data_IF_713639845880
#
_entry.id   IF_713639845880
#
_cell.length_a   1.000
_cell.length_b   1.000
_cell.length_c   1.000
_cell.angle_alpha   90.00
_cell.angle_beta   90.00
_cell.angle_gamma   90.00
#
_symmetry.space_group_name_H-M   'P 1'
#
loop_
_entity.id
_entity.type
_entity.pdbx_description
1 polymer ?
#
# COMPACT_ATOMS: atom_id res chain seq x y z
N UNK A 1 2.52 -4.19 10.10
CA UNK A 1 2.70 -5.15 10.42
C UNK A 1 3.18 -5.57 11.72
N UNK A 2 3.63 -4.67 12.68
CA UNK A 2 3.56 -5.14 14.02
C UNK A 2 2.21 -5.29 14.39
N UNK A 3 0.98 -5.06 13.99
CA UNK A 3 -0.33 -5.46 14.49
C UNK A 3 -0.57 -6.67 14.19
N UNK A 4 -0.41 -6.87 12.60
CA UNK A 4 -0.44 -8.35 11.95
C UNK A 4 -0.09 -9.43 12.71
N UNK A 5 1.18 -9.33 13.21
CA UNK A 5 2.59 -9.87 14.03
C UNK A 5 1.59 -10.14 15.34
N UNK A 6 1.25 -9.76 15.68
CA UNK A 6 0.93 -9.90 17.37
C UNK A 6 0.30 -11.37 17.48
N UNK A 7 -0.65 -12.07 16.99
CA UNK A 7 -0.93 -13.41 17.19
C UNK A 7 0.38 -14.40 17.19
N UNK A 8 1.40 -14.02 16.23
CA UNK A 8 2.95 -15.10 16.18
C UNK A 8 3.51 -14.61 17.37
N UNK A 9 3.60 -13.41 18.04
CA UNK A 9 4.30 -12.80 18.77
C UNK A 9 3.72 -13.48 20.29
N UNK A 10 2.43 -13.69 20.35
CA UNK A 10 1.76 -14.56 21.63
C UNK A 10 2.00 -16.03 21.19
N UNK A 11 1.95 -16.81 20.60
CA UNK A 11 2.32 -18.06 20.10
C UNK A 11 3.85 -18.03 20.48
N UNK A 12 4.79 -17.56 20.63
CA UNK A 12 5.99 -17.37 20.80
C UNK A 12 7.07 -17.69 19.66
N UNK A 13 6.18 -17.57 18.56
CA UNK A 13 7.05 -17.51 17.06
C UNK A 13 7.67 -16.35 16.85
N UNK A 14 8.91 -15.98 16.87
CA UNK A 14 9.72 -14.91 17.17
C UNK A 14 9.79 -14.77 15.49
N UNK A 15 9.25 -13.36 15.15
CA UNK A 15 9.35 -13.05 13.42
C UNK A 15 10.26 -12.21 13.35
N UNK A 16 11.52 -12.18 13.98
CA UNK A 16 12.82 -11.48 13.35
C UNK A 16 14.28 -11.94 14.60
N UNK A 17 15.54 -11.83 13.85
CA UNK A 17 16.19 -12.60 12.59
C UNK A 17 16.61 -13.65 13.05
N UNK A 18 15.41 -15.24 12.51
CA UNK A 18 16.14 -16.22 12.74
C UNK A 18 16.52 -16.77 11.18
N UNK A 19 17.34 -17.43 11.25
CA UNK A 19 17.98 -17.97 9.68
C UNK A 19 16.99 -19.03 9.26
N UNK A 20 16.31 -19.90 10.07
CA UNK A 20 15.07 -20.64 10.57
C UNK A 20 13.59 -19.78 10.38
N UNK A 21 12.97 -19.60 9.95
CA UNK A 21 11.95 -19.00 9.82
C UNK A 21 10.57 -20.38 10.06
N UNK A 22 9.88 -20.54 11.10
CA UNK A 22 9.12 -21.58 10.91
C UNK A 22 8.16 -21.10 9.95
N UNK A 23 7.43 -22.52 9.18
CA UNK A 23 6.81 -22.32 7.72
C UNK A 23 5.14 -21.48 7.79
N UNK A 24 5.06 -21.36 9.37
CA UNK A 24 3.55 -21.06 9.43
C UNK A 24 3.88 -19.19 9.72
N UNK A 25 5.34 -18.91 9.85
CA UNK A 25 5.25 -17.64 10.51
C UNK A 25 5.27 -17.20 8.73
N UNK A 26 6.16 -17.96 7.85
CA UNK A 26 6.24 -17.31 6.29
C UNK A 26 4.43 -17.53 6.04
N UNK A 27 3.75 -18.40 6.26
CA UNK A 27 2.31 -18.58 5.83
C UNK A 27 2.04 -17.47 5.89
N UNK A 28 1.76 -17.27 7.12
CA UNK A 28 0.60 -15.99 8.30
C UNK A 28 1.35 -14.60 7.67
N UNK A 29 2.66 -14.72 7.43
CA UNK A 29 3.04 -13.13 6.36
C UNK A 29 2.64 -13.02 5.34
N UNK A 30 2.30 -14.33 4.23
CA UNK A 30 1.93 -14.09 3.04
C UNK A 30 0.32 -13.94 3.03
N UNK A 31 -0.54 -14.61 4.18
CA UNK A 31 -2.19 -14.64 4.46
C UNK A 31 -2.47 -12.61 4.05
N UNK A 32 -2.00 -12.22 4.65
CA UNK A 32 -2.43 -10.60 4.70
C UNK A 32 -2.51 -9.91 3.17
N UNK A 33 -0.79 -9.92 2.13
CA UNK A 33 -1.15 -9.58 1.50
C UNK A 33 -2.26 -10.13 0.46
N UNK A 34 -2.44 -11.28 0.77
CA UNK A 34 -3.16 -12.40 -0.57
C UNK A 34 -4.33 -11.77 -0.61
N UNK A 35 -5.45 -11.87 1.12
CA UNK A 35 -6.65 -11.67 1.26
C UNK A 35 -6.88 -10.22 0.69
N UNK A 36 -5.86 -8.97 1.55
CA UNK A 36 -5.67 -7.80 0.59
C UNK A 36 -6.04 -7.70 -1.20
N UNK A 37 -5.24 -8.90 -1.97
CA UNK A 37 -5.15 -9.29 -3.52
C UNK A 37 -6.64 -9.85 -3.92
N UNK A 38 -7.44 -10.06 -3.00
CA UNK A 38 -8.43 -11.08 -3.16
C UNK A 38 -9.66 -9.59 -2.85
N UNK A 39 -9.24 -9.08 -1.53
CA UNK A 39 -10.47 -7.64 -1.66
C UNK A 39 -10.51 -6.40 -2.69
N UNK A 40 -9.48 -6.06 -3.61
CA UNK A 40 -8.81 -5.58 -4.30
C UNK A 40 -10.05 -5.91 -5.39
N UNK A 41 -9.81 -7.28 -5.85
CA UNK A 41 -10.27 -7.89 -7.15
C UNK A 41 -12.13 -7.53 -6.74
N UNK A 42 -12.32 -7.79 -6.03
CA UNK A 42 -13.98 -7.07 -5.07
C UNK A 42 -13.99 -5.65 -5.26
N UNK A 43 -13.27 -5.18 -4.87
CA UNK A 43 -13.42 -3.41 -4.78
C UNK A 43 -13.31 -2.95 -6.67
N UNK A 44 -12.17 -3.70 -7.12
CA UNK A 44 -12.06 -3.48 -8.78
C UNK A 44 -13.96 -3.68 -9.19
N UNK A 45 -14.44 -4.84 -9.20
CA UNK A 45 -15.65 -4.94 -9.09
C UNK A 45 -16.76 -4.06 -9.16
N UNK A 46 -17.19 -3.23 -7.71
CA UNK A 46 -17.25 -1.93 -7.50
C UNK A 46 -16.99 -1.03 -8.23
N UNK A 47 -15.71 -0.93 -8.41
CA UNK A 47 -15.55 1.13 -9.28
C UNK A 47 -15.73 0.60 -10.81
N UNK A 48 -16.12 -0.63 -11.49
CA UNK A 48 -16.64 -1.23 -12.96
C UNK A 48 -17.94 -0.62 -12.74
N UNK A 49 -18.63 -0.98 -11.50
CA UNK A 49 -20.16 -0.98 -11.84
C UNK A 49 -20.13 0.65 -11.49
N UNK A 50 -19.90 1.38 -10.84
CA UNK A 50 -19.83 2.46 -10.47
C UNK A 50 -19.24 3.28 -11.50
N UNK A 51 -18.92 3.20 -12.48
CA UNK A 51 -18.37 3.57 -13.67
C UNK A 51 -19.66 3.41 -14.73
N UNK A 52 -20.08 2.54 -14.57
CA UNK A 52 -21.50 2.29 -15.56
C UNK A 52 -21.40 1.17 -16.43
N UNK A 53 -19.99 0.33 -15.61
CA UNK A 53 -20.19 -1.25 -16.68
C UNK A 53 -21.03 -1.68 -16.30
N UNK A 54 -22.04 -2.63 -17.28
CA UNK A 54 -22.79 -3.91 -16.76
C UNK A 54 -22.41 -5.25 -16.03
N UNK A 55 -22.60 -5.58 -14.97
CA UNK A 55 -22.31 -6.66 -14.23
C UNK A 55 -21.58 -7.47 -15.11
N UNK A 56 -21.86 -8.41 -16.15
CA UNK A 56 -20.81 -9.12 -16.90
C UNK A 56 -19.47 -8.56 -16.50
N UNK A 57 -19.50 -7.44 -17.36
CA UNK A 57 -17.94 -6.68 -17.90
C UNK A 57 -17.32 -6.21 -16.46
N UNK A 58 -17.91 -6.04 -15.85
CA UNK A 58 -17.44 -5.88 -14.14
C UNK A 58 -17.10 -6.86 -13.42
N UNK A 59 -17.89 -8.19 -13.50
CA UNK A 59 -16.84 -9.41 -13.01
C UNK A 59 -15.83 -9.56 -13.60
N UNK A 60 -15.87 -9.85 -15.42
CA UNK A 60 -14.49 -9.75 -15.75
C UNK A 60 -13.51 -9.09 -15.46
N UNK A 61 -13.92 -7.67 -15.47
CA UNK A 61 -12.60 -6.39 -15.17
C UNK A 61 -12.08 -7.11 -13.58
N UNK A 62 -12.89 -7.87 -12.76
CA UNK A 62 -12.67 -8.33 -11.39
C UNK A 62 -11.39 -9.70 -11.41
N UNK A 63 -12.30 -11.00 -12.44
CA UNK A 63 -11.73 -12.04 -12.64
C UNK A 63 -10.13 -12.22 -13.58
N UNK A 64 -10.22 -10.77 -14.67
CA UNK A 64 -8.65 -10.50 -15.66
C UNK A 64 -8.28 -9.66 -14.71
N UNK A 65 -7.78 -9.02 -13.54
CA UNK A 65 -7.04 -8.52 -11.98
C UNK A 65 -6.72 -9.96 -11.51
N UNK A 66 -7.61 -10.52 -11.13
CA UNK A 66 -7.31 -11.67 -9.71
C UNK A 66 -6.05 -13.25 -10.88
N UNK A 67 -6.86 -12.97 -12.07
CA UNK A 67 -6.25 -14.04 -12.79
C UNK A 67 -4.63 -13.68 -13.29
N UNK A 68 -4.38 -12.28 -13.33
CA UNK A 68 -3.07 -11.92 -14.37
C UNK A 68 -1.97 -12.45 -13.79
N UNK A 69 -1.43 -13.11 -14.31
CA UNK A 69 -0.29 -13.63 -14.31
C UNK A 69 1.38 -12.99 -13.08
N UNK A 70 1.17 -11.88 -13.97
CA UNK A 70 2.30 -10.94 -13.37
C UNK A 70 1.52 -10.60 -11.52
N UNK A 71 0.28 -9.98 -11.59
CA UNK A 71 -0.27 -9.69 -10.09
C UNK A 71 -0.05 -11.11 -9.43
N UNK A 72 -0.27 -12.33 -9.53
CA UNK A 72 -0.73 -13.19 -8.91
C UNK A 72 0.55 -13.83 -8.70
N UNK A 73 2.15 -13.78 -9.29
CA UNK A 73 3.17 -14.36 -8.94
C UNK A 73 3.70 -13.11 -8.31
N UNK A 74 3.75 -11.99 -7.83
CA UNK A 74 3.83 -10.95 -6.92
C UNK A 74 3.46 -11.32 -6.06
N UNK A 75 2.15 -11.60 -6.01
CA UNK A 75 1.72 -11.85 -4.42
C UNK A 75 1.25 -13.38 -3.44
N UNK A 76 1.38 -14.13 -4.62
CA UNK A 76 1.61 -15.36 -3.46
C UNK A 76 2.61 -15.99 -3.97
N UNK A 77 3.85 -15.75 -4.61
CA UNK A 77 5.26 -16.44 -4.32
C UNK A 77 6.01 -15.23 -4.35
N UNK A 78 6.36 -14.24 -4.58
CA UNK A 78 6.54 -13.06 -4.17
C UNK A 78 6.38 -12.83 -2.32
N UNK A 79 4.74 -12.69 -2.66
CA UNK A 79 4.05 -11.63 -1.08
C UNK A 79 4.37 -10.63 -1.56
N UNK A 80 4.72 -9.13 -2.30
CA UNK A 80 4.54 -8.19 -2.31
C UNK A 80 3.62 -7.54 -1.32
N UNK A 81 4.01 -6.58 -0.43
CA UNK A 81 3.30 -5.58 0.06
C UNK A 81 3.16 -4.71 -0.55
N UNK A 82 3.32 -4.14 -1.50
CA UNK A 82 3.15 -3.06 -2.55
C UNK A 82 1.18 -2.96 -2.93
N UNK A 83 0.88 -4.48 -2.70
CA UNK A 83 -0.84 -4.34 -2.82
C UNK A 83 -1.35 -3.66 -1.51
N UNK A 84 -0.96 -3.50 -0.47
CA UNK A 84 -1.79 -2.42 0.52
C UNK A 84 -1.47 -1.58 -0.19
N UNK A 85 -0.81 -0.89 -0.68
CA UNK A 85 -0.67 0.74 -1.19
C UNK A 85 -1.65 0.50 -2.44
N UNK A 86 -1.58 -0.29 -3.46
CA UNK A 86 -2.46 -0.63 -4.50
C UNK A 86 -4.06 -0.56 -4.10
N UNK A 87 -4.38 -1.40 -2.55
CA UNK A 87 -5.94 -1.60 -2.06
C UNK A 87 -6.18 0.46 -1.56
N UNK A 88 -5.47 0.49 -0.73
CA UNK A 88 -5.58 2.11 -0.31
C UNK A 88 -5.96 2.84 -1.56
N UNK A 89 -4.85 2.85 -2.51
CA UNK A 89 -5.39 3.44 -3.86
C UNK A 89 -6.60 3.65 -4.37
N UNK A 90 -7.08 2.40 -4.26
CA UNK A 90 -7.89 1.79 -4.90
C UNK A 90 -9.58 2.56 -4.10
N UNK A 91 -9.60 2.46 -3.06
CA UNK A 91 -10.42 2.82 -1.95
C UNK A 91 -10.65 4.17 -2.74
N UNK A 92 -9.46 4.75 -2.61
CA UNK A 92 -9.59 6.46 -2.85
C UNK A 92 -10.08 6.72 -4.31
N UNK A 93 -10.00 6.19 -5.03
CA UNK A 93 -10.80 6.12 -6.38
C UNK A 93 -12.06 5.68 -6.47
N UNK A 94 -12.53 5.14 -5.30
CA UNK A 94 -13.62 4.00 -5.10
C UNK A 94 -14.90 5.68 -4.54
N UNK A 95 -14.16 6.07 -3.76
CA UNK A 95 -14.27 6.85 -2.91
C UNK A 95 -14.47 8.36 -3.76
N UNK A 96 -13.99 8.31 -4.37
CA UNK A 96 -13.46 9.47 -5.43
C UNK A 96 -15.09 9.47 -6.69
N UNK A 97 -15.32 7.86 -7.34
CA UNK A 97 -16.27 7.95 -7.98
C UNK A 97 -17.59 8.43 -7.15
N UNK A 98 -17.68 8.04 -5.62
CA UNK A 98 -18.88 8.49 -4.92
C UNK A 98 -18.83 9.41 -4.29
N UNK A 99 -18.10 10.89 -4.77
CA UNK A 99 -18.12 12.38 -4.50
C UNK A 99 -17.94 12.54 -3.13
N UNK A 100 -16.74 11.63 -2.48
CA UNK A 100 -17.16 11.86 -0.83
C UNK A 100 -15.35 12.32 -0.55
N UNK A 101 -14.96 13.37 -0.44
CA UNK A 101 -13.67 14.31 -0.96
C UNK A 101 -12.79 13.85 0.68
N UNK A 102 -13.56 13.85 1.28
CA UNK A 102 -12.60 13.64 2.68
C UNK A 102 -12.25 12.11 2.74
N UNK A 103 -12.81 11.21 2.17
CA UNK A 103 -12.63 9.66 2.00
C UNK A 103 -11.57 9.40 0.90
N UNK A 104 -11.79 10.14 0.08
CA UNK A 104 -11.00 9.78 -1.15
C UNK A 104 -9.37 10.33 -1.06
N UNK A 105 -9.48 11.72 -0.14
CA UNK A 105 -7.77 11.92 0.53
C UNK A 105 -7.64 11.78 1.68
N UNK A 106 -8.42 10.85 2.81
CA UNK A 106 -7.78 10.07 3.69
C UNK A 106 -7.53 8.47 2.78
N UNK A 107 -7.96 7.64 2.09
CA UNK A 107 -7.33 6.75 1.58
C UNK A 107 -6.08 6.88 0.55
N UNK A 108 -5.77 8.18 0.22
CA UNK A 108 -4.84 8.38 -0.57
C UNK A 108 -3.61 8.70 0.30
N UNK A 109 -3.94 9.46 1.63
CA UNK A 109 -2.84 9.33 2.46
C UNK A 109 -2.38 8.85 3.07
N UNK A 110 -2.74 7.45 3.21
CA UNK A 110 -2.61 6.33 3.94
C UNK A 110 -1.72 5.43 2.79
N UNK A 111 -2.27 5.76 1.72
CA UNK A 111 -1.60 5.19 0.08
C UNK A 111 -0.06 5.56 0.17
N UNK A 112 -0.14 6.99 0.34
CA UNK A 112 1.58 7.45 0.22
C UNK A 112 2.40 7.40 1.95
N UNK A 113 1.77 6.70 2.72
CA UNK A 113 2.66 6.21 4.06
C UNK A 113 3.54 5.20 3.23
N UNK A 114 3.14 4.44 2.16
CA UNK A 114 3.57 3.13 2.38
C UNK A 114 4.53 3.44 0.71
N UNK A 115 4.14 4.30 -0.15
CA UNK A 115 4.98 4.57 -1.36
C UNK A 115 4.71 6.15 -1.98
N UNK A 116 5.28 6.74 -2.32
CA UNK A 116 5.32 8.29 -3.16
C UNK A 116 4.50 8.17 -4.33
N UNK A 117 4.38 7.11 -4.97
CA UNK A 117 3.94 6.30 -6.41
C UNK A 117 2.16 7.29 -6.45
N UNK A 118 1.61 7.09 -5.16
CA UNK A 118 0.27 7.05 -5.26
C UNK A 118 0.05 8.86 -5.48
N UNK A 119 0.79 9.72 -5.32
CA UNK A 119 0.78 11.05 -5.78
C UNK A 119 0.10 11.04 -6.86
N UNK A 120 0.95 10.46 -7.66
CA UNK A 120 1.09 10.54 -8.87
C UNK A 120 -0.69 10.07 -9.84
N UNK A 121 -0.91 9.14 -8.85
CA UNK A 121 -2.66 9.39 -9.16
C UNK A 121 -3.25 10.14 -8.11
N UNK A 122 -3.24 10.78 -7.77
CA UNK A 122 -3.80 11.30 -6.74
C UNK A 122 -4.01 12.76 -7.36
N UNK A 123 -2.81 13.15 -7.61
CA UNK A 123 -2.36 15.13 -7.80
C UNK A 123 -3.77 15.15 -9.33
N UNK A 124 -3.30 14.40 -10.29
CA UNK A 124 -4.08 14.54 -11.85
C UNK A 124 -6.06 14.34 -10.88
N UNK A 125 -6.70 13.17 -9.92
CA UNK A 125 -7.77 13.21 -9.64
C UNK A 125 -7.97 14.51 -9.26
N UNK A 126 -7.25 15.14 -8.17
CA UNK A 126 -7.88 16.32 -7.63
C UNK A 126 -7.81 17.52 -8.12
N UNK A 127 -6.82 17.28 -9.31
CA UNK A 127 -7.13 18.64 -9.89
C UNK A 127 -8.09 18.82 -11.08
N UNK A 128 -8.52 18.04 -11.40
CA UNK A 128 -9.46 17.06 -12.69
C UNK A 128 -10.81 17.52 -12.20
N UNK A 129 -10.88 17.45 -10.33
CA UNK A 129 -12.43 17.47 -9.53
C UNK A 129 -11.91 18.72 -9.29
N UNK A 130 -11.40 19.76 -8.32
CA UNK A 130 -11.33 20.59 -7.86
C UNK A 130 -10.76 22.07 -8.79
N UNK A 131 -11.39 23.21 -8.53
CA UNK A 131 -10.96 24.41 -9.39
C UNK A 131 -10.90 25.35 -8.34
N UNK A 132 -11.13 25.30 -7.14
CA UNK A 132 -11.17 26.12 -5.95
C UNK A 132 -9.41 25.74 -5.20
N UNK A 133 -8.77 26.91 -5.45
CA UNK A 133 -7.61 26.44 -4.80
C UNK A 133 -7.29 26.09 -3.31
N UNK A 134 -8.02 26.82 -2.76
CA UNK A 134 -8.13 26.73 -1.04
C UNK A 134 -8.41 25.34 -0.53
N UNK A 135 -9.02 25.06 -1.75
CA UNK A 135 -9.74 23.45 -1.00
C UNK A 135 -8.43 22.22 -1.68
N UNK A 136 -7.88 22.82 -2.81
CA UNK A 136 -6.42 21.66 -2.96
C UNK A 136 -5.57 21.95 -2.01
N UNK A 137 -5.36 23.12 -1.70
CA UNK A 137 -4.00 23.17 -0.13
C UNK A 137 -4.60 23.01 0.19
N UNK A 138 -5.96 22.72 1.23
CA UNK A 138 -6.78 21.75 1.94
C UNK A 138 -6.39 20.46 2.16
N UNK A 139 -7.07 19.69 0.78
CA UNK A 139 -6.62 18.35 0.77
C UNK A 139 -5.18 18.06 0.65
N UNK A 140 -3.92 18.89 0.16
CA UNK A 140 -2.80 18.42 0.16
C UNK A 140 -2.23 18.35 1.67
N UNK A 141 -2.81 19.58 2.26
CA UNK A 141 -2.58 19.57 4.05
C UNK A 141 -2.89 18.40 4.53
N UNK A 142 -4.34 18.05 4.17
CA UNK A 142 -4.62 16.50 5.13
C UNK A 142 -3.82 15.16 4.45
N UNK A 143 -3.21 15.09 3.43
CA UNK A 143 -2.83 14.13 2.87
C UNK A 143 -1.33 13.85 3.04
N UNK A 144 -0.93 15.37 3.46
CA UNK A 144 0.67 15.30 4.29
C UNK A 144 0.34 14.98 6.09
N UNK A 145 -0.96 14.87 6.52
CA UNK A 145 -1.06 14.82 7.96
C UNK A 145 -0.72 13.53 8.36
N UNK A 146 -0.23 11.99 8.13
CA UNK A 146 -0.41 10.57 8.08
C UNK A 146 1.45 10.82 8.43
N UNK A 147 1.90 11.58 7.47
CA UNK A 147 3.28 11.13 7.08
C UNK A 147 4.17 12.07 8.01
N UNK A 148 3.70 13.12 8.42
CA UNK A 148 4.29 14.01 9.55
C UNK A 148 4.04 13.73 10.98
N UNK A 149 3.16 12.42 11.15
CA UNK A 149 2.84 11.93 11.94
C UNK A 149 3.81 10.99 12.33
N UNK A 150 3.81 10.02 11.15
CA UNK A 150 4.74 8.95 11.29
C UNK A 150 6.17 9.76 11.57
N UNK A 151 6.68 10.60 11.01
CA UNK A 151 7.70 11.42 11.31
C UNK A 151 8.28 11.17 12.87
N UNK A 152 7.20 12.60 13.19
CA UNK A 152 7.52 12.73 14.81
C UNK A 152 7.53 11.54 15.61
N UNK A 153 6.59 10.35 15.03
CA UNK A 153 6.61 9.20 16.18
C UNK A 153 8.25 8.51 15.83
N UNK A 154 9.07 8.61 14.69
CA UNK A 154 9.83 7.75 14.14
C UNK A 154 11.20 8.51 14.16
N UNK A 155 11.30 9.93 14.42
CA UNK A 155 12.25 10.75 14.20
C UNK A 155 13.29 10.24 14.99
N UNK A 156 13.29 10.01 15.94
CA UNK A 156 14.54 9.57 16.99
C UNK A 156 14.87 7.78 16.56
N UNK A 157 14.14 7.18 16.17
CA UNK A 157 14.94 5.75 15.55
C UNK A 157 15.74 5.65 14.84
N UNK A 158 17.07 5.20 15.13
CA UNK A 158 18.78 5.16 13.85
C UNK A 158 18.31 4.34 12.99
N UNK A 159 16.92 3.85 12.62
CA UNK A 159 16.84 2.60 11.60
C UNK A 159 16.07 3.70 10.37
N UNK A 160 14.86 4.37 11.38
CA UNK A 160 14.36 5.34 10.83
C UNK A 160 14.98 6.48 9.54
N UNK A 161 15.86 7.10 9.86
CA UNK A 161 17.10 7.70 10.03
C UNK A 161 17.91 7.33 9.03
N UNK A 162 18.53 6.29 9.49
CA UNK A 162 18.89 5.36 7.82
C UNK A 162 18.44 5.14 7.02
N UNK A 163 17.07 5.15 7.03
CA UNK A 163 15.94 4.62 5.72
C UNK A 163 15.67 5.71 4.89
N UNK A 164 15.39 6.50 5.46
CA UNK A 164 14.90 7.53 5.00
C UNK A 164 15.60 8.66 4.64
N UNK A 165 16.47 9.41 5.39
CA UNK A 165 17.40 10.09 5.17
C UNK A 165 19.00 9.43 4.51
N UNK A 166 19.56 8.18 4.67
CA UNK A 166 20.66 7.71 4.66
C UNK A 166 20.59 7.22 3.14
N UNK A 167 18.79 6.84 2.34
CA UNK A 167 18.84 5.86 1.39
C UNK A 167 19.13 6.32 -0.04
N UNK A 168 19.70 7.47 -0.13
CA UNK A 168 20.08 8.65 -1.04
C UNK A 168 21.66 8.65 -1.42
N UNK A 169 22.18 8.08 -0.23
CA UNK A 169 23.72 8.09 0.10
C UNK A 169 24.41 7.06 0.28
N UNK A 170 24.22 6.03 0.81
CA UNK A 170 24.81 5.06 0.76
C UNK A 170 23.60 4.03 0.27
N UNK A 171 22.55 3.58 -0.25
CA UNK A 171 22.20 2.78 -1.08
C UNK A 171 23.12 2.13 -2.08
N UNK A 172 23.91 3.33 -2.65
CA UNK A 172 24.50 2.92 -4.26
C UNK A 172 25.83 2.58 -3.90
N UNK A 173 26.67 2.45 -2.54
CA UNK A 173 27.81 2.67 -2.03
C UNK A 173 28.10 0.96 -1.27
N UNK A 174 26.98 0.86 -1.19
CA UNK A 174 27.27 -0.80 -0.07
C UNK A 174 26.42 -1.75 -0.86
N UNK A 175 27.25 -2.87 -0.94
CA UNK A 175 27.00 -4.14 -1.75
C UNK A 175 25.27 -4.51 -0.50
N UNK A 176 25.67 -4.70 0.69
CA UNK A 176 24.57 -4.95 1.83
C UNK A 176 23.14 -4.18 1.26
N UNK A 177 23.11 -2.71 0.69
CA UNK A 177 21.96 -2.46 0.10
C UNK A 177 21.16 -3.36 -0.71
N UNK A 178 22.24 -3.71 -1.89
CA UNK A 178 21.12 -4.76 -2.33
C UNK A 178 20.76 -6.00 -2.22
N UNK A 179 21.31 -6.44 -1.28
CA UNK A 179 20.94 -7.73 -0.30
C UNK A 179 19.98 -7.47 0.40
N UNK A 180 19.54 -6.40 1.16
CA UNK A 180 18.79 -5.64 2.14
C UNK A 180 17.83 -5.82 1.01
N UNK A 181 17.47 -5.55 0.24
CA UNK A 181 16.48 -5.07 -1.03
C UNK A 181 16.21 -6.41 -2.02
N UNK A 182 16.82 -7.91 -1.48
CA UNK A 182 16.54 -8.62 -2.31
C UNK A 182 16.49 -9.62 -1.03
N UNK A 183 16.83 -9.43 0.13
CA UNK A 183 16.15 -10.14 1.33
C UNK A 183 15.01 -10.41 1.53
N UNK A 184 14.24 -9.24 1.27
CA UNK A 184 12.88 -9.06 1.74
C UNK A 184 11.79 -9.56 1.02
N UNK A 185 12.39 -10.30 0.28
CA UNK A 185 11.36 -10.86 -1.35
C UNK A 185 11.35 -12.44 -1.02
#
# INVERSE_FOLDING_TARGET
>A
FAIWNIPMRLFGVVTFPTENLPVLAILWAKLLPCLIYVASGVLIYHIAILVGMGSKKSKLCAYACLTMPVAFYAQFIFGQYDIIMTFCVLLGVYYYLKKKDIWFVFWFAIAMTFKYSALLIFAPLLLYREKNVWKIIASCVLLMVPFVLEFFVYRNSPVFQAYVFGFGGNAVSSPTGYIMNAGYY
#
